data_IF_801592769827
#
_entry.id   IF_801592769827
#
_cell.length_a   1.000
_cell.length_b   1.000
_cell.length_c   1.000
_cell.angle_alpha   90.00
_cell.angle_beta   90.00
_cell.angle_gamma   90.00
#
_symmetry.space_group_name_H-M   'P 1'
#
loop_
_entity.id
_entity.type
_entity.pdbx_description
1 polymer ?
#
# COMPACT_ATOMS: atom_id res chain seq x y z
N UNK A 1 29.38 -13.89 14.25
CA UNK A 1 30.08 -14.69 13.18
C UNK A 1 30.54 -13.36 11.89
N UNK A 2 31.74 -13.57 11.41
CA UNK A 2 32.34 -12.38 11.42
C UNK A 2 32.46 -13.42 9.58
N UNK A 3 31.73 -12.08 8.97
CA UNK A 3 31.96 -12.63 7.13
C UNK A 3 32.96 -11.69 6.27
N UNK A 4 33.06 -12.25 5.65
CA UNK A 4 34.18 -11.82 4.54
C UNK A 4 33.52 -11.70 2.92
N UNK A 5 33.86 -10.54 2.62
CA UNK A 5 33.39 -10.08 1.47
C UNK A 5 34.63 -10.24 0.21
N UNK A 6 34.12 -11.33 -0.61
CA UNK A 6 35.24 -12.17 -1.81
C UNK A 6 34.97 -11.81 -2.57
N UNK A 7 33.49 -10.58 -3.23
CA UNK A 7 33.37 -9.73 -4.22
C UNK A 7 34.27 -8.96 -4.87
N UNK A 8 35.47 -8.55 -4.64
CA UNK A 8 36.03 -7.50 -4.85
C UNK A 8 37.53 -8.72 -5.72
N UNK A 9 37.87 -9.78 -4.45
CA UNK A 9 38.82 -11.39 -5.97
C UNK A 9 37.84 -11.48 -6.76
N UNK A 10 36.46 -11.56 -6.47
CA UNK A 10 36.23 -12.33 -7.24
C UNK A 10 35.83 -11.59 -8.70
N UNK A 11 35.23 -10.56 -8.94
CA UNK A 11 35.74 -9.42 -10.20
C UNK A 11 36.74 -9.14 -10.56
N UNK A 12 37.94 -9.22 -9.78
CA UNK A 12 39.19 -8.96 -10.17
C UNK A 12 39.42 -10.19 -11.29
N UNK A 13 39.22 -11.50 -10.42
CA UNK A 13 39.15 -12.65 -11.26
C UNK A 13 38.41 -12.78 -12.45
N UNK A 14 37.39 -12.45 -12.73
CA UNK A 14 36.01 -12.14 -13.50
C UNK A 14 36.60 -11.46 -14.78
N UNK A 15 36.97 -10.29 -14.04
CA UNK A 15 37.35 -8.83 -15.54
C UNK A 15 38.93 -9.59 -15.80
N UNK A 16 39.71 -9.92 -15.25
CA UNK A 16 41.11 -10.31 -15.75
C UNK A 16 40.51 -11.28 -16.67
N UNK A 17 39.93 -12.62 -16.36
CA UNK A 17 39.13 -14.19 -17.06
C UNK A 17 38.57 -13.16 -18.77
N UNK A 18 37.77 -12.15 -18.34
CA UNK A 18 37.61 -11.12 -19.72
C UNK A 18 38.24 -10.70 -20.41
N UNK A 19 39.32 -10.01 -20.22
CA UNK A 19 39.86 -9.28 -20.93
C UNK A 19 41.27 -10.17 -21.37
N UNK A 20 41.66 -11.16 -21.13
CA UNK A 20 42.27 -12.58 -21.37
C UNK A 20 41.28 -13.37 -22.94
N UNK A 21 40.17 -13.34 -22.95
CA UNK A 21 39.28 -14.14 -23.65
C UNK A 21 39.40 -13.27 -25.00
N UNK A 22 38.93 -11.61 -24.93
CA UNK A 22 38.92 -10.50 -25.60
C UNK A 22 40.68 -10.22 -26.56
N UNK A 23 41.36 -10.35 -25.64
CA UNK A 23 42.81 -10.01 -26.18
C UNK A 23 43.78 -10.74 -27.43
N UNK A 24 43.41 -12.18 -26.71
CA UNK A 24 43.67 -13.59 -27.94
C UNK A 24 42.30 -14.59 -27.99
N UNK A 25 42.12 -13.40 -29.64
CA UNK A 25 40.85 -14.49 -30.43
C UNK A 25 41.40 -15.82 -30.71
N UNK A 26 41.34 -16.44 -30.12
CA UNK A 26 41.61 -17.95 -30.10
C UNK A 26 42.77 -18.47 -31.70
N UNK A 27 44.07 -18.41 -31.67
CA UNK A 27 44.85 -19.06 -32.18
C UNK A 27 45.41 -20.26 -31.66
N UNK A 28 44.50 -20.85 -30.73
CA UNK A 28 45.21 -22.09 -29.87
C UNK A 28 44.35 -22.94 -30.41
N UNK A 29 45.16 -23.91 -31.54
CA UNK A 29 44.77 -25.14 -32.07
C UNK A 29 43.48 -25.84 -31.57
N UNK A 30 43.40 -26.46 -32.47
CA UNK A 30 41.46 -27.16 -32.92
C UNK A 30 40.97 -28.07 -31.54
N UNK A 31 42.14 -28.50 -30.61
CA UNK A 31 41.81 -29.43 -29.72
C UNK A 31 41.32 -29.10 -28.81
N UNK A 32 40.27 -28.05 -28.39
CA UNK A 32 39.72 -27.60 -26.95
C UNK A 32 37.93 -28.02 -27.17
N UNK A 33 37.67 -28.90 -27.78
CA UNK A 33 36.18 -28.86 -28.24
C UNK A 33 35.95 -28.50 -26.56
N UNK A 34 34.28 -27.66 -26.68
CA UNK A 34 34.15 -27.45 -25.15
C UNK A 34 32.77 -28.35 -24.97
N UNK A 35 33.49 -29.09 -23.93
CA UNK A 35 32.49 -30.52 -23.33
C UNK A 35 31.27 -29.69 -22.94
N UNK A 36 31.23 -28.76 -22.86
CA UNK A 36 30.24 -28.35 -22.32
C UNK A 36 29.16 -27.40 -23.59
N UNK A 37 27.57 -27.81 -23.60
CA UNK A 37 27.39 -26.83 -24.90
C UNK A 37 27.21 -25.41 -24.20
N UNK A 38 27.89 -24.99 -25.29
CA UNK A 38 27.66 -23.10 -24.90
C UNK A 38 26.18 -23.02 -24.80
N UNK A 39 25.59 -22.53 -23.63
CA UNK A 39 24.20 -23.00 -23.71
C UNK A 39 23.90 -21.41 -24.08
N UNK A 40 22.63 -21.49 -24.57
CA UNK A 40 21.88 -20.68 -25.80
C UNK A 40 21.41 -19.42 -24.75
N UNK A 41 21.61 -18.90 -23.34
CA UNK A 41 21.69 -18.03 -22.48
C UNK A 41 22.25 -16.92 -23.17
N UNK A 42 21.55 -16.10 -24.02
CA UNK A 42 21.87 -15.04 -24.09
C UNK A 42 22.58 -14.41 -23.12
N UNK A 43 23.62 -14.10 -22.81
CA UNK A 43 24.36 -13.28 -21.90
C UNK A 43 24.10 -12.95 -20.36
N UNK A 44 24.25 -14.29 -19.95
CA UNK A 44 24.37 -13.80 -18.63
C UNK A 44 25.48 -13.02 -17.34
N UNK A 45 26.24 -12.81 -19.05
CA UNK A 45 27.71 -12.44 -18.67
C UNK A 45 27.93 -11.06 -19.60
N UNK A 46 26.59 -10.91 -20.00
CA UNK A 46 26.97 -9.40 -20.55
C UNK A 46 26.23 -8.37 -19.37
N UNK A 47 25.99 -9.02 -18.17
CA UNK A 47 25.34 -7.60 -16.99
C UNK A 47 24.07 -6.96 -17.78
N UNK A 48 23.56 -7.80 -18.92
CA UNK A 48 21.96 -6.63 -19.08
C UNK A 48 20.87 -7.60 -18.56
N UNK A 49 20.49 -7.13 -17.60
CA UNK A 49 19.10 -8.11 -17.11
C UNK A 49 18.41 -8.33 -18.22
N UNK A 50 18.11 -9.40 -19.03
CA UNK A 50 16.89 -9.68 -19.09
C UNK A 50 15.73 -9.40 -18.65
N UNK A 51 15.05 -8.43 -18.50
CA UNK A 51 14.31 -8.04 -18.07
C UNK A 51 13.31 -9.48 -17.94
N UNK A 52 12.87 -10.02 -16.45
CA UNK A 52 12.65 -11.06 -16.66
C UNK A 52 10.79 -11.03 -16.41
N UNK A 53 10.54 -10.03 -16.67
CA UNK A 53 8.80 -9.28 -16.81
C UNK A 53 8.44 -8.54 -17.84
N UNK A 54 7.25 -9.21 -18.30
CA UNK A 54 6.65 -7.80 -19.13
C UNK A 54 6.76 -6.28 -18.87
N UNK A 55 6.96 -5.44 -19.35
CA UNK A 55 7.70 -4.01 -19.24
C UNK A 55 6.25 -3.30 -18.77
N UNK A 56 4.75 -3.71 -19.09
CA UNK A 56 3.40 -3.36 -18.83
C UNK A 56 3.08 -3.90 -17.28
N UNK A 57 3.76 -5.04 -16.79
CA UNK A 57 3.30 -5.86 -15.52
C UNK A 57 4.35 -4.90 -14.58
N UNK A 58 5.76 -4.46 -15.18
CA UNK A 58 6.75 -3.70 -14.34
C UNK A 58 5.85 -2.23 -14.20
N UNK A 59 5.21 -1.84 -14.87
CA UNK A 59 4.93 -0.45 -14.72
C UNK A 59 3.60 -0.51 -13.69
N UNK A 60 2.87 -1.42 -14.01
CA UNK A 60 1.49 -1.56 -13.20
C UNK A 60 1.63 -1.90 -11.69
N UNK A 61 3.03 -2.64 -11.29
CA UNK A 61 3.52 -3.33 -10.29
C UNK A 61 3.88 -1.82 -9.27
N UNK A 62 4.96 -1.01 -10.49
CA UNK A 62 5.60 0.32 -9.72
C UNK A 62 3.90 1.40 -9.79
N UNK A 63 3.20 1.24 -10.15
CA UNK A 63 1.97 2.24 -10.29
C UNK A 63 1.71 2.14 -9.02
N UNK A 64 1.39 0.36 -8.39
CA UNK A 64 0.61 0.22 -6.91
C UNK A 64 1.80 0.44 -6.25
N UNK A 65 2.66 0.61 -6.28
CA UNK A 65 3.32 1.00 -5.26
C UNK A 65 3.44 2.13 -4.73
N UNK A 66 3.50 3.17 -5.78
CA UNK A 66 3.25 4.69 -5.96
C UNK A 66 2.17 5.00 -5.63
N UNK A 67 0.74 4.21 -5.37
CA UNK A 67 -0.60 4.48 -4.74
C UNK A 67 -0.11 4.04 -3.56
N UNK A 68 0.50 2.99 -2.75
CA UNK A 68 1.20 2.83 -1.63
C UNK A 68 1.71 4.15 -0.32
N UNK A 69 2.08 4.82 -1.54
CA UNK A 69 3.00 6.02 -1.17
C UNK A 69 2.19 6.92 -0.67
N UNK A 70 1.05 7.50 -1.95
CA UNK A 70 0.26 8.03 -1.56
C UNK A 70 -0.66 8.17 -0.48
N UNK A 71 -1.12 6.78 -0.29
CA UNK A 71 -2.24 6.29 0.54
C UNK A 71 -1.21 6.95 2.14
N UNK A 72 0.05 6.65 2.64
CA UNK A 72 0.56 6.67 3.23
C UNK A 72 0.76 7.73 3.58
N UNK A 73 0.95 8.92 2.84
CA UNK A 73 0.86 10.26 2.45
C UNK A 73 -0.47 10.92 3.56
N UNK A 74 -1.13 10.80 2.65
CA UNK A 74 -2.69 11.01 2.60
C UNK A 74 -2.89 10.82 4.23
N UNK A 75 -2.59 9.69 4.58
CA UNK A 75 -2.89 9.21 5.99
C UNK A 75 -2.50 9.58 7.45
N UNK A 76 -1.69 10.03 6.91
CA UNK A 76 -0.62 10.82 8.11
C UNK A 76 -1.11 12.31 8.05
N UNK A 77 -1.42 13.15 7.07
CA UNK A 77 -2.61 14.03 6.93
C UNK A 77 -4.00 14.80 7.70
N UNK A 78 -4.61 12.97 7.41
CA UNK A 78 -5.89 13.18 8.10
C UNK A 78 -5.45 12.73 9.62
N UNK A 79 -4.55 12.18 10.19
CA UNK A 79 -4.06 11.87 11.59
C UNK A 79 -3.96 13.50 12.17
N UNK A 80 -3.44 14.16 11.10
CA UNK A 80 -2.86 15.33 11.61
C UNK A 80 -4.26 16.20 11.75
N UNK A 81 -5.04 16.42 10.73
CA UNK A 81 -6.23 17.08 10.80
C UNK A 81 -7.43 16.47 12.09
N UNK A 82 -7.35 14.83 11.94
CA UNK A 82 -8.17 15.00 13.43
C UNK A 82 -7.56 15.12 14.34
N UNK A 83 -6.35 14.66 15.00
CA UNK A 83 -5.87 15.19 16.25
C UNK A 83 -5.96 16.98 16.37
N UNK A 84 -5.88 18.08 15.49
CA UNK A 84 -6.35 19.26 15.23
C UNK A 84 -7.87 19.63 16.00
N UNK A 85 -8.75 19.40 15.26
CA UNK A 85 -9.78 18.54 15.47
C UNK A 85 -10.51 18.36 16.56
N UNK A 86 -9.75 17.16 17.09
CA UNK A 86 -10.11 16.92 18.57
C UNK A 86 -9.70 18.04 19.46
N UNK A 87 -8.34 18.46 19.08
CA UNK A 87 -7.72 19.95 20.01
C UNK A 87 -8.45 21.19 20.25
N UNK A 88 -9.17 21.53 18.95
CA UNK A 88 -10.32 22.11 18.75
C UNK A 88 -11.41 22.40 20.19
N UNK A 89 -11.15 22.98 21.29
CA UNK A 89 -11.80 23.30 22.05
C UNK A 89 -13.15 24.37 22.37
N UNK A 90 -13.54 24.70 20.88
CA UNK A 90 -14.49 25.90 21.12
C UNK A 90 -15.62 24.51 20.35
N UNK A 91 -16.88 25.66 21.00
CA UNK A 91 -18.22 25.40 20.84
C UNK A 91 -18.83 25.85 19.29
N UNK A 92 -18.04 26.21 18.51
CA UNK A 92 -18.57 26.68 17.19
C UNK A 92 -18.29 25.74 16.55
N UNK A 93 -19.32 25.44 16.01
CA UNK A 93 -19.99 23.92 14.86
C UNK A 93 -18.83 24.09 13.62
N UNK A 94 -17.90 23.67 13.64
CA UNK A 94 -16.37 23.49 12.44
C UNK A 94 -17.30 22.96 11.61
N UNK A 95 -17.78 23.04 10.85
CA UNK A 95 -18.35 22.84 9.77
C UNK A 95 -17.69 22.83 8.35
N UNK A 96 -16.40 23.79 8.36
CA UNK A 96 -15.65 23.90 7.57
C UNK A 96 -14.59 22.36 8.33
N UNK A 97 -14.09 21.85 9.14
CA UNK A 97 -13.43 21.30 9.43
C UNK A 97 -13.83 19.85 9.48
N UNK A 98 -15.33 19.47 9.67
CA UNK A 98 -15.82 18.38 9.41
C UNK A 98 -15.98 18.33 8.15
N UNK A 99 -16.39 19.09 6.85
CA UNK A 99 -16.14 18.90 5.41
C UNK A 99 -14.74 18.51 5.08
N UNK A 100 -13.56 18.60 5.70
CA UNK A 100 -12.35 18.93 5.16
C UNK A 100 -12.07 17.05 5.43
N UNK A 101 -12.35 16.95 6.62
CA UNK A 101 -12.12 15.50 7.21
C UNK A 101 -13.13 14.67 6.30
N UNK A 102 -14.57 14.96 5.66
CA UNK A 102 -14.80 13.90 5.44
C UNK A 102 -14.63 14.01 3.87
N UNK A 103 -13.58 15.04 3.03
CA UNK A 103 -13.43 14.96 1.68
C UNK A 103 -12.02 14.33 1.67
N UNK A 104 -11.38 14.21 2.75
CA UNK A 104 -9.91 13.97 2.48
C UNK A 104 -10.21 12.18 2.95
N UNK A 105 -11.12 11.74 3.63
CA UNK A 105 -11.49 11.05 3.78
C UNK A 105 -12.20 9.75 2.59
N UNK A 106 -12.92 10.86 1.25
CA UNK A 106 -13.39 10.52 0.44
C UNK A 106 -12.49 9.80 -0.68
N UNK A 107 -11.77 10.85 -0.72
CA UNK A 107 -10.13 10.96 -1.64
C UNK A 107 -9.57 9.13 -1.14
N UNK A 108 -9.50 9.53 0.00
CA UNK A 108 -8.34 8.08 0.78
C UNK A 108 -9.32 6.52 0.33
N UNK A 109 -10.29 6.82 0.48
CA UNK A 109 -11.25 5.75 -0.06
C UNK A 109 -11.12 5.19 -1.57
N UNK A 110 -11.06 6.59 -2.70
CA UNK A 110 -11.25 6.42 -3.99
C UNK A 110 -9.34 5.83 -4.20
N UNK A 111 -8.36 6.39 -3.60
CA UNK A 111 -7.03 5.76 -3.51
C UNK A 111 -6.76 4.34 -3.32
N UNK A 112 -7.46 3.74 -2.21
CA UNK A 112 -8.13 2.41 -1.26
C UNK A 112 -8.35 1.33 -2.88
N UNK A 113 -9.35 2.27 -3.76
CA UNK A 113 -10.02 1.79 -4.96
C UNK A 113 -9.36 1.85 -5.80
N UNK A 114 -8.63 2.70 -6.33
CA UNK A 114 -7.71 2.53 -7.46
C UNK A 114 -6.48 1.43 -7.42
N UNK A 115 -6.72 1.38 -6.05
CA UNK A 115 -5.06 0.41 -5.67
C UNK A 115 -6.07 -1.35 -6.35
N UNK A 116 -7.30 -1.27 -5.89
CA UNK A 116 -7.83 -2.84 -6.10
C UNK A 116 -7.99 -3.19 -6.91
N UNK A 117 -8.35 -1.75 -7.86
CA UNK A 117 -8.38 -1.89 -9.41
C UNK A 117 -7.09 -2.80 -10.01
N UNK A 118 -5.98 -1.90 -10.00
CA UNK A 118 -4.56 -2.33 -10.44
C UNK A 118 -4.42 -3.17 -9.79
N UNK A 119 -4.46 -3.81 -8.84
CA UNK A 119 -4.04 -4.75 -8.15
C UNK A 119 -4.78 -6.24 -9.37
N UNK A 120 -6.53 -5.94 -9.09
CA UNK A 120 -7.10 -6.88 -10.00
C UNK A 120 -6.56 -7.22 -11.80
N UNK A 121 -5.96 -6.07 -12.14
CA UNK A 121 -5.25 -5.73 -13.65
C UNK A 121 -3.94 -6.39 -13.14
N UNK A 122 -3.07 -6.73 -12.42
CA UNK A 122 -2.22 -7.33 -12.61
C UNK A 122 -2.36 -8.97 -12.00
N UNK A 123 -3.77 -9.19 -11.81
CA UNK A 123 -3.99 -10.48 -11.97
C UNK A 123 -4.35 -11.19 -12.79
N UNK A 124 -4.91 -10.42 -13.75
CA UNK A 124 -5.08 -10.83 -15.16
C UNK A 124 -4.45 -10.57 -15.97
N UNK A 125 -3.29 -9.92 -16.20
CA UNK A 125 -2.38 -9.70 -17.01
C UNK A 125 -1.40 -10.70 -16.72
N UNK A 126 -1.19 -11.74 -15.24
CA UNK A 126 -0.89 -13.05 -15.44
C UNK A 126 -1.20 -13.77 -15.64
N UNK A 127 -2.28 -14.30 -16.21
CA UNK A 127 -3.38 -15.22 -16.54
C UNK A 127 -3.29 -15.00 -18.18
N UNK A 128 -3.33 -13.90 -18.80
CA UNK A 128 -3.45 -13.43 -19.97
C UNK A 128 -2.07 -13.86 -20.74
N UNK A 129 -1.20 -13.55 -20.33
CA UNK A 129 0.41 -13.92 -20.47
C UNK A 129 0.85 -15.42 -21.16
N UNK A 130 1.32 -15.69 -22.02
CA UNK A 130 1.98 -17.42 -22.51
C UNK A 130 2.96 -16.88 -21.83
N UNK A 131 3.79 -15.55 -21.30
CA UNK A 131 5.10 -15.82 -20.71
C UNK A 131 5.40 -16.34 -19.11
N UNK A 132 4.63 -16.14 -18.95
CA UNK A 132 4.63 -16.68 -17.55
C UNK A 132 4.26 -18.58 -17.33
N UNK A 133 4.81 -19.05 -18.49
CA UNK A 133 4.64 -20.46 -18.84
C UNK A 133 6.09 -21.22 -18.22
N UNK A 134 6.85 -20.69 -16.94
CA UNK A 134 7.57 -21.77 -16.05
C UNK A 134 7.52 -21.41 -14.83
N UNK A 135 7.68 -22.40 -14.03
CA UNK A 135 7.47 -22.68 -12.84
C UNK A 135 7.64 -21.21 -11.35
N UNK A 136 8.66 -20.71 -12.15
CA UNK A 136 9.35 -19.86 -11.00
C UNK A 136 9.29 -18.51 -11.30
N UNK A 137 8.76 -18.03 -12.56
CA UNK A 137 8.46 -17.06 -12.97
C UNK A 137 6.63 -16.37 -12.90
N UNK A 138 5.95 -17.75 -12.64
CA UNK A 138 4.90 -17.83 -12.16
C UNK A 138 4.93 -17.73 -10.70
N UNK A 139 5.66 -18.50 -9.77
CA UNK A 139 5.41 -18.28 -8.32
C UNK A 139 5.70 -16.99 -8.13
N UNK A 140 7.00 -16.27 -8.56
CA UNK A 140 7.48 -15.02 -8.00
C UNK A 140 6.13 -13.98 -8.28
N UNK A 141 5.82 -13.98 -9.68
CA UNK A 141 4.52 -12.83 -9.95
C UNK A 141 3.69 -13.06 -8.93
N UNK A 142 3.29 -14.37 -8.30
CA UNK A 142 2.50 -14.44 -7.43
C UNK A 142 2.71 -14.39 -5.88
N UNK A 143 3.50 -14.56 -5.17
CA UNK A 143 4.71 -13.42 -4.29
C UNK A 143 4.72 -12.38 -4.41
N UNK A 144 4.73 -11.25 -5.82
CA UNK A 144 4.35 -10.27 -5.43
C UNK A 144 3.43 -9.69 -5.56
N UNK A 145 2.38 -10.52 -6.03
CA UNK A 145 1.11 -9.63 -5.76
C UNK A 145 0.47 -10.16 -4.85
N UNK A 146 0.81 -11.09 -4.17
CA UNK A 146 0.30 -11.28 -2.51
C UNK A 146 0.98 -10.40 -1.39
N UNK A 147 2.66 -9.79 -1.65
CA UNK A 147 2.59 -9.11 -1.09
C UNK A 147 1.97 -7.96 -1.31
N UNK A 148 1.98 -7.59 -2.17
CA UNK A 148 0.86 -5.91 -2.64
C UNK A 148 -0.08 -6.30 -2.08
N UNK A 149 -1.03 -7.19 -2.11
CA UNK A 149 -2.25 -7.80 -1.29
C UNK A 149 -2.27 -7.28 -0.04
N UNK A 150 -1.07 -8.27 0.73
CA UNK A 150 -1.07 -7.90 2.21
C UNK A 150 -0.65 -6.70 2.74
N UNK A 151 0.14 -6.14 1.89
CA UNK A 151 0.44 -4.43 2.63
C UNK A 151 -0.91 -3.29 2.35
N UNK A 152 -1.91 -3.49 0.87
CA UNK A 152 -2.94 -2.97 0.74
C UNK A 152 -3.18 -3.25 2.10
N UNK A 153 -3.97 -4.44 2.33
CA UNK A 153 -5.01 -4.68 3.36
C UNK A 153 -4.53 -4.43 4.72
N UNK A 154 -3.18 -4.25 5.28
CA UNK A 154 -1.95 -3.49 6.15
C UNK A 154 -2.32 -2.07 6.14
N UNK A 155 -2.53 -1.38 4.86
CA UNK A 155 -2.46 0.01 4.98
C UNK A 155 -4.29 0.32 5.54
N UNK A 156 -5.26 -0.77 4.88
CA UNK A 156 -6.39 -0.78 5.03
C UNK A 156 -7.14 -0.97 6.45
N UNK A 157 -5.90 -1.67 7.20
CA UNK A 157 -6.64 -2.02 8.51
C UNK A 157 -5.94 -0.91 9.63
N UNK A 158 -5.04 -0.19 9.37
CA UNK A 158 -4.35 0.97 10.28
C UNK A 158 -5.42 1.95 9.54
N UNK A 159 -5.60 2.22 8.55
CA UNK A 159 -6.88 3.15 8.29
C UNK A 159 -7.97 3.52 9.13
N UNK A 160 -8.16 1.80 9.12
CA UNK A 160 -9.87 1.69 9.79
C UNK A 160 -9.54 2.05 11.24
N UNK A 161 -8.74 1.44 11.97
CA UNK A 161 -8.26 1.71 13.67
C UNK A 161 -7.76 2.85 13.73
N UNK A 162 -7.37 3.82 12.65
CA UNK A 162 -7.22 5.27 12.65
C UNK A 162 -8.54 5.86 13.26
N UNK A 163 -9.44 5.40 11.74
CA UNK A 163 -10.70 6.32 11.69
C UNK A 163 -11.58 6.18 13.46
N UNK A 164 -11.65 4.81 13.14
CA UNK A 164 -12.51 4.42 14.72
C UNK A 164 -11.87 4.73 16.07
N UNK A 165 -10.44 4.96 15.99
CA UNK A 165 -9.92 5.54 17.40
C UNK A 165 -10.35 6.93 17.40
N UNK A 166 -10.79 7.93 16.72
CA UNK A 166 -10.93 9.54 16.25
C UNK A 166 -12.55 9.62 16.59
N UNK A 167 -13.47 8.43 15.90
CA UNK A 167 -14.74 8.58 16.19
C UNK A 167 -14.96 8.03 17.56
N UNK A 168 -14.07 7.41 18.09
CA UNK A 168 -14.24 6.82 19.93
C UNK A 168 -13.79 8.12 20.77
N UNK A 169 -12.61 9.09 20.52
CA UNK A 169 -12.51 10.24 20.81
C UNK A 169 -13.49 10.76 21.18
N UNK A 170 -14.08 11.16 19.74
CA UNK A 170 -15.57 11.77 19.32
C UNK A 170 -16.34 11.83 20.52
N UNK A 171 -17.10 10.95 20.23
CA UNK A 171 -18.12 10.35 21.25
C UNK A 171 -17.84 10.24 22.79
N UNK A 172 -16.77 9.83 23.11
CA UNK A 172 -15.80 10.51 24.44
C UNK A 172 -16.07 11.89 24.78
N UNK A 173 -16.03 12.72 24.55
CA UNK A 173 -15.99 14.10 24.31
C UNK A 173 -17.43 14.11 24.73
N UNK A 174 -18.55 13.93 23.38
CA UNK A 174 -19.70 14.27 23.73
C UNK A 174 -20.82 14.30 24.98
N UNK A 175 -20.01 12.40 25.32
CA UNK A 175 -20.95 11.55 26.67
C UNK A 175 -20.60 12.26 27.55
N UNK A 176 -19.34 13.08 28.17
CA UNK A 176 -18.71 13.53 29.01
C UNK A 176 -19.45 15.29 28.86
N UNK A 177 -19.65 15.78 27.90
CA UNK A 177 -20.22 16.83 27.44
C UNK A 177 -22.05 16.80 28.30
N UNK A 178 -22.45 15.65 27.58
CA UNK A 178 -23.53 15.37 28.16
C UNK A 178 -24.11 15.04 29.80
N UNK A 179 -22.68 14.51 30.22
CA UNK A 179 -22.74 14.03 31.60
C UNK A 179 -22.96 15.52 32.32
N UNK A 180 -21.76 16.50 32.14
CA UNK A 180 -22.32 17.40 33.08
C UNK A 180 -23.24 18.62 32.17
N UNK A 181 -23.93 18.42 31.09
CA UNK A 181 -24.91 19.01 31.08
C UNK A 181 -26.51 18.46 31.56
N UNK A 182 -26.25 17.15 31.54
CA UNK A 182 -27.04 16.40 32.94
C UNK A 182 -27.03 16.31 34.37
N UNK A 183 -25.69 17.04 34.88
CA UNK A 183 -25.85 17.82 35.99
C UNK A 183 -26.19 18.88 36.38
N UNK A 184 -26.82 20.09 35.09
CA UNK A 184 -27.51 21.34 35.69
C UNK A 184 -28.45 21.33 36.79
N UNK A 185 -28.18 22.31 37.38
CA UNK A 185 -29.04 22.69 38.21
C UNK A 185 -30.61 21.91 38.30
N UNK A 186 -31.14 21.23 39.53
CA UNK A 186 -32.31 20.85 39.68
C UNK A 186 -33.63 22.37 39.85
N UNK A 187 -33.73 23.06 38.62
CA UNK A 187 -35.31 24.15 38.43
C UNK A 187 -36.23 23.22 38.09
N UNK A 188 -36.95 23.13 38.94
CA UNK A 188 -38.61 22.39 38.99
C UNK A 188 -39.19 22.45 37.78
N UNK A 189 -39.95 21.07 37.16
CA UNK A 189 -40.84 21.20 36.76
C UNK A 189 -41.71 21.87 35.60
N UNK A 190 -41.71 21.30 34.58
CA UNK A 190 -42.32 21.38 32.96
C UNK A 190 -42.41 20.20 32.17
N UNK A 191 -43.57 19.27 31.32
CA UNK A 191 -43.26 18.17 30.49
C UNK A 191 -42.59 18.13 29.74
N UNK A 192 -41.48 17.40 29.72
CA UNK A 192 -40.53 16.61 28.67
C UNK A 192 -40.94 17.46 27.37
N UNK A 193 -40.24 18.24 26.56
CA UNK A 193 -40.52 18.13 24.95
C UNK A 193 -39.31 17.21 24.45
N UNK A 194 -39.52 16.53 23.42
CA UNK A 194 -39.12 15.90 22.76
C UNK A 194 -38.09 16.72 21.77
N UNK A 195 -36.48 16.17 22.44
CA UNK A 195 -35.32 17.06 21.52
C UNK A 195 -34.82 16.03 20.71
N UNK A 196 -35.23 16.22 19.46
CA UNK A 196 -34.39 15.45 18.41
C UNK A 196 -33.21 14.12 18.81
N UNK A 197 -33.39 13.58 18.36
CA UNK A 197 -32.71 12.06 18.13
C UNK A 197 -32.49 11.70 16.59
N UNK A 198 -32.54 12.49 15.57
CA UNK A 198 -32.44 12.55 14.39
C UNK A 198 -31.40 12.61 13.70
N UNK A 199 -30.15 13.86 14.18
CA UNK A 199 -28.84 13.72 13.48
C UNK A 199 -27.51 13.01 13.46
N UNK A 200 -27.79 12.08 14.41
CA UNK A 200 -26.31 11.53 14.89
C UNK A 200 -26.49 10.49 14.10
N UNK A 201 -27.29 9.30 13.64
CA UNK A 201 -27.21 7.99 12.83
C UNK A 201 -26.54 8.35 12.00
N UNK A 202 -26.68 9.50 10.69
CA UNK A 202 -26.60 9.17 8.86
C UNK A 202 -24.87 9.55 9.28
N UNK A 203 -24.02 10.20 10.21
CA UNK A 203 -22.72 10.04 10.05
C UNK A 203 -21.99 9.07 10.24
N UNK A 204 -22.55 8.39 11.82
CA UNK A 204 -22.18 7.08 11.83
C UNK A 204 -22.45 5.65 10.73
N UNK A 205 -23.65 5.79 10.07
CA UNK A 205 -23.87 5.12 9.15
C UNK A 205 -23.26 5.16 7.80
N UNK A 206 -22.91 6.45 7.53
CA UNK A 206 -22.01 6.99 6.25
C UNK A 206 -20.45 6.47 6.29
N UNK A 207 -19.86 6.47 7.20
CA UNK A 207 -18.52 6.41 7.67
C UNK A 207 -18.17 4.57 7.90
N UNK A 208 -19.48 4.19 8.45
CA UNK A 208 -19.01 2.37 8.60
C UNK A 208 -19.74 2.40 7.33
N UNK A 209 -20.84 2.46 6.23
CA UNK A 209 -20.58 2.51 5.08
C UNK A 209 -19.48 2.45 4.08
N UNK A 210 -18.38 3.80 4.40
CA UNK A 210 -17.50 4.32 3.56
C UNK A 210 -16.42 2.73 3.90
N UNK A 211 -16.75 2.25 5.49
CA UNK A 211 -15.82 1.03 5.57
C UNK A 211 -15.84 -0.05 5.01
N UNK A 212 -17.36 -0.39 4.82
CA UNK A 212 -17.90 -1.61 4.52
C UNK A 212 -18.01 -1.68 3.10
N UNK A 213 -17.53 -0.83 2.33
CA UNK A 213 -17.50 -1.26 1.17
C UNK A 213 -16.17 -1.86 0.33
N UNK A 214 -14.88 -1.12 1.46
CA UNK A 214 -13.62 -1.88 1.16
C UNK A 214 -13.68 -3.25 1.74
N UNK A 215 -14.65 -3.81 2.04
CA UNK A 215 -14.66 -4.90 3.01
C UNK A 215 -15.47 -6.41 1.62
N UNK A 216 -16.27 -5.72 0.68
CA UNK A 216 -17.19 -6.47 0.09
C UNK A 216 -15.89 -6.79 -1.20
N UNK A 217 -15.57 -8.05 -1.26
CA UNK A 217 -14.73 -8.98 -1.97
C UNK A 217 -14.25 -10.05 -1.38
N UNK A 218 -14.78 -10.78 -0.65
CA UNK A 218 -13.81 -11.84 -0.05
C UNK A 218 -14.44 -13.41 -0.80
#
# INVERSE_FOLDING_TARGET
>A
MTTRSLTESFLFMRNNAFQNRQFFPDNRSEDHEALVPRSKIKDAESGRPASQFPPEWEKLVNSVQYTFTVIRQKMKELIALHDRHLMAANLDDNVDEDQEIEQQTKELTEIFNLSHRQLGQLSKLRHSTSFWKGNQVQKLSENVLSSLARTLQDLSTVFRQSQSSYLNKLKSRDDRIKGYLSLGPQLEDGPSGTMDEFGDNEYQVRSKACISDVLQYK
#
